data_IF_596759799020
#
_entry.id   IF_596759799020
#
_cell.length_a   1.000
_cell.length_b   1.000
_cell.length_c   1.000
_cell.angle_alpha   90.00
_cell.angle_beta   90.00
_cell.angle_gamma   90.00
#
_symmetry.space_group_name_H-M   'P 1'
#
loop_
_entity.id
_entity.type
_entity.pdbx_description
1 polymer ?
#
# COMPACT_ATOMS: atom_id res chain seq x y z
N UNK A 1 -14.13 -14.27 -4.66
CA UNK A 1 -14.39 -13.49 -3.35
C UNK A 1 -13.21 -11.78 -3.98
N UNK A 2 -13.19 -10.82 -3.53
CA UNK A 2 -12.35 -10.13 -3.46
C UNK A 2 -11.42 -9.21 -2.63
N UNK A 3 -10.38 -8.98 -2.01
CA UNK A 3 -9.79 -8.78 -0.98
C UNK A 3 -8.83 -7.87 -1.69
N UNK A 4 -7.98 -7.13 -0.30
CA UNK A 4 -6.68 -6.31 -0.80
C UNK A 4 -5.70 -6.87 0.27
N UNK A 5 -4.75 -6.52 -0.50
CA UNK A 5 -2.57 -6.82 0.58
C UNK A 5 -3.22 -8.15 0.93
N UNK A 6 -2.72 -7.96 2.67
CA UNK A 6 -2.84 -8.94 3.20
C UNK A 6 -4.20 -9.60 3.04
N UNK A 7 -5.40 -9.50 2.57
CA UNK A 7 -6.50 -9.48 2.51
C UNK A 7 -6.40 -10.88 1.76
N UNK A 8 -5.80 -10.89 1.15
CA UNK A 8 -5.86 -12.48 -0.03
C UNK A 8 -5.85 -14.18 0.39
N UNK A 9 -4.97 -13.33 2.02
CA UNK A 9 -4.71 -14.97 2.03
C UNK A 9 -5.93 -15.31 2.97
N UNK A 10 -6.92 -14.87 3.44
CA UNK A 10 -8.06 -15.00 3.97
C UNK A 10 -8.94 -14.83 2.65
N UNK A 11 -9.33 -14.29 1.85
CA UNK A 11 -10.06 -14.79 0.77
C UNK A 11 -9.44 -16.23 -0.04
N UNK A 12 -8.01 -16.17 -0.03
CA UNK A 12 -7.35 -17.97 -0.66
C UNK A 12 -8.24 -18.92 0.17
N UNK A 13 -7.99 -18.56 1.84
CA UNK A 13 -8.65 -19.78 2.51
C UNK A 13 -9.77 -19.96 2.16
N UNK A 14 -10.68 -18.94 2.20
CA UNK A 14 -12.45 -18.55 1.81
C UNK A 14 -13.16 -19.59 0.66
N UNK A 15 -11.92 -19.49 -0.19
CA UNK A 15 -12.22 -19.94 -1.72
C UNK A 15 -11.65 -21.52 -1.77
N UNK A 16 -11.05 -22.19 -0.23
CA UNK A 16 -10.43 -23.14 -0.37
C UNK A 16 -8.95 -23.53 -1.14
N UNK A 17 -8.59 -22.29 -1.56
CA UNK A 17 -7.40 -22.78 -2.16
C UNK A 17 -6.17 -22.66 -0.58
N UNK A 18 -6.19 -22.40 0.17
CA UNK A 18 -5.33 -22.85 0.79
C UNK A 18 -6.31 -22.92 2.63
N UNK A 19 -5.50 -24.22 3.13
CA UNK A 19 -6.02 -24.78 4.29
C UNK A 19 -5.92 -23.61 5.48
N UNK A 20 -6.59 -23.56 7.10
CA UNK A 20 -5.96 -22.74 8.03
C UNK A 20 -4.76 -22.74 8.12
N UNK A 21 -3.76 -23.47 8.60
CA UNK A 21 -3.28 -23.82 8.37
C UNK A 21 -1.97 -22.75 7.89
N UNK A 22 -2.09 -23.36 6.18
CA UNK A 22 -1.48 -22.55 5.53
C UNK A 22 -1.03 -21.18 5.28
N UNK A 23 -2.55 -21.00 5.77
CA UNK A 23 -3.13 -19.13 5.67
C UNK A 23 -2.42 -18.78 6.82
N UNK A 24 -2.66 -19.44 7.86
CA UNK A 24 -2.17 -18.59 9.28
C UNK A 24 0.10 -18.81 8.95
N UNK A 25 0.94 -19.76 8.49
CA UNK A 25 2.14 -19.95 8.49
C UNK A 25 2.14 -18.70 6.93
N UNK A 26 1.60 -18.00 6.15
CA UNK A 26 1.82 -17.60 5.30
C UNK A 26 1.50 -16.15 5.59
N UNK A 27 0.69 -15.15 6.47
CA UNK A 27 0.31 -14.78 7.00
C UNK A 27 2.45 -14.18 8.37
N UNK A 28 2.31 -14.87 8.71
CA UNK A 28 3.47 -15.21 10.05
C UNK A 28 4.65 -15.10 9.04
N UNK A 29 4.99 -15.64 8.24
CA UNK A 29 6.37 -15.64 7.32
C UNK A 29 6.64 -14.65 6.58
N UNK A 30 5.44 -13.76 5.89
CA UNK A 30 5.17 -13.04 5.48
C UNK A 30 5.30 -11.52 6.23
N UNK A 31 4.96 -11.40 7.06
CA UNK A 31 5.33 -10.67 8.56
C UNK A 31 6.89 -10.87 9.21
N UNK A 32 7.29 -11.99 8.97
CA UNK A 32 8.70 -12.24 9.45
C UNK A 32 9.97 -11.72 8.81
N UNK A 33 9.48 -11.90 7.15
CA UNK A 33 10.29 -11.41 5.90
C UNK A 33 10.49 -9.74 6.04
N UNK A 34 9.18 -9.00 6.40
CA UNK A 34 8.78 -7.64 6.52
C UNK A 34 10.20 -7.31 7.65
N UNK A 35 10.17 -8.28 9.01
CA UNK A 35 10.59 -7.64 10.11
C UNK A 35 12.45 -7.79 9.44
N UNK A 36 12.62 -9.08 9.13
CA UNK A 36 14.40 -9.33 9.12
C UNK A 36 15.13 -9.00 8.25
N UNK A 37 14.69 -8.05 7.68
CA UNK A 37 15.85 -7.61 6.38
C UNK A 37 16.10 -5.84 6.59
N UNK A 38 17.29 -5.75 5.90
CA UNK A 38 17.83 -4.48 6.29
C UNK A 38 17.00 -3.68 5.11
N UNK A 39 15.62 -2.95 4.92
CA UNK A 39 14.68 -2.72 4.66
C UNK A 39 14.79 -1.34 4.52
N UNK A 40 14.93 -0.81 3.22
CA UNK A 40 14.27 0.57 2.84
C UNK A 40 13.86 1.26 3.38
N UNK A 41 13.52 2.11 4.64
CA UNK A 41 12.45 2.18 4.98
C UNK A 41 11.63 3.28 4.10
N UNK A 42 10.40 2.51 4.22
CA UNK A 42 9.47 3.11 3.32
C UNK A 42 8.52 3.49 4.11
N UNK A 43 7.49 4.74 3.82
CA UNK A 43 6.27 4.77 4.05
C UNK A 43 4.96 4.98 3.10
N UNK A 44 3.74 4.54 3.93
CA UNK A 44 2.97 4.70 2.72
C UNK A 44 1.74 5.75 3.27
N UNK A 45 1.18 6.22 2.25
CA UNK A 45 0.03 7.46 2.69
C UNK A 45 -1.30 7.47 1.69
N UNK A 46 -2.56 7.33 2.58
CA UNK A 46 -3.17 7.73 1.73
C UNK A 46 -3.85 9.03 0.84
N UNK A 47 -4.36 9.38 -0.37
CA UNK A 47 -4.27 10.11 -1.46
C UNK A 47 -5.61 10.29 -1.46
N UNK A 48 -6.84 11.21 -1.22
CA UNK A 48 -8.01 11.35 -1.49
C UNK A 48 -7.89 11.99 -2.95
N UNK A 49 -7.31 12.00 -3.79
CA UNK A 49 -7.32 12.59 -5.21
C UNK A 49 -7.39 11.64 -6.28
N UNK A 50 -7.83 12.32 -7.40
CA UNK A 50 -8.46 11.20 -8.67
C UNK A 50 -6.90 10.49 -9.14
N UNK A 51 -7.07 9.33 -9.43
CA UNK A 51 -5.69 8.50 -9.92
C UNK A 51 -4.97 9.78 -11.00
N UNK A 52 -5.61 9.60 -12.01
CA UNK A 52 -4.90 10.32 -13.66
C UNK A 52 -4.74 11.63 -13.06
N UNK A 53 -5.23 12.42 -12.19
CA UNK A 53 -4.73 13.81 -11.54
C UNK A 53 -3.12 13.52 -10.32
N UNK A 54 -3.61 12.44 -9.53
CA UNK A 54 -1.86 11.62 -8.83
C UNK A 54 -1.00 11.31 -9.64
N UNK A 55 -1.50 10.46 -10.67
CA UNK A 55 0.00 9.95 -11.18
C UNK A 55 0.36 11.17 -11.94
N UNK A 56 0.23 12.20 -12.32
CA UNK A 56 0.81 13.58 -12.88
C UNK A 56 1.19 14.14 -11.97
N UNK A 57 1.36 14.65 -10.54
CA UNK A 57 1.87 14.56 -9.82
C UNK A 57 2.73 14.01 -8.80
N UNK A 58 3.08 12.72 -9.01
CA UNK A 58 3.56 11.88 -8.02
C UNK A 58 5.07 12.29 -9.01
N UNK A 59 6.08 12.75 -7.77
CA UNK A 59 7.44 12.76 -8.20
C UNK A 59 7.70 11.20 -8.98
N UNK A 60 8.91 11.37 -9.49
CA UNK A 60 9.49 9.99 -9.43
C UNK A 60 10.22 9.15 -8.83
N UNK A 61 10.51 9.18 -7.24
CA UNK A 61 10.59 8.83 -6.39
C UNK A 61 9.32 8.38 -4.97
N UNK A 62 8.26 8.57 -5.64
CA UNK A 62 6.92 7.76 -4.97
C UNK A 62 5.95 7.01 -6.11
N UNK A 63 5.95 6.26 -5.96
CA UNK A 63 4.72 5.33 -6.07
C UNK A 63 3.37 5.48 -5.92
N UNK A 64 3.15 5.17 -7.03
CA UNK A 64 1.00 4.94 -6.47
C UNK A 64 0.81 3.43 -6.54
N UNK A 65 0.80 2.60 -5.22
CA UNK A 65 0.69 1.36 -5.39
C UNK A 65 -0.29 0.57 -4.65
N UNK A 66 -1.88 1.41 -4.78
CA UNK A 66 -2.88 0.63 -4.33
C UNK A 66 -3.85 1.88 -5.38
N UNK A 67 -4.87 1.08 -5.88
CA UNK A 67 -6.02 2.09 -6.45
C UNK A 67 -7.37 1.92 -5.34
N UNK A 68 -7.61 2.59 -4.55
CA UNK A 68 -9.13 1.88 -3.57
C UNK A 68 -10.27 2.51 -4.22
N UNK A 69 -10.02 3.56 -4.91
CA UNK A 69 -11.05 4.17 -5.65
C UNK A 69 -10.79 5.40 -6.47
N UNK A 70 -12.45 5.75 -7.58
CA UNK A 70 -12.03 6.59 -8.09
C UNK A 70 -11.12 8.19 -7.92
N UNK A 71 -11.12 8.51 -6.43
CA UNK A 71 -10.62 9.84 -5.46
C UNK A 71 -9.90 9.23 -4.14
N UNK A 72 -9.11 7.78 -4.44
CA UNK A 72 -8.12 7.24 -3.38
C UNK A 72 -7.31 6.45 -4.03
N UNK A 73 -6.24 6.81 -3.62
CA UNK A 73 -4.88 5.75 -3.96
C UNK A 73 -4.10 5.41 -2.68
N UNK A 74 -3.38 4.71 -2.72
CA UNK A 74 -2.02 4.50 -1.43
C UNK A 74 -0.80 5.35 -2.50
N UNK A 75 -0.11 5.91 -2.08
CA UNK A 75 1.37 6.14 -2.20
C UNK A 75 2.12 5.30 -1.27
N UNK A 76 3.86 5.07 -2.10
CA UNK A 76 4.51 4.94 -1.53
C UNK A 76 5.98 5.38 -1.85
N UNK A 77 6.82 5.69 -0.36
CA UNK A 77 8.35 6.49 -0.96
C UNK A 77 9.12 6.19 0.07
N UNK A 78 9.98 6.65 0.28
CA UNK A 78 10.96 6.98 1.20
C UNK A 78 9.73 7.86 2.43
N UNK A 79 10.50 8.06 3.78
CA UNK A 79 9.70 8.52 5.02
C UNK A 79 9.52 10.46 4.52
N UNK A 80 10.62 10.83 4.49
CA UNK A 80 10.77 12.23 3.95
C UNK A 80 9.94 12.69 2.92
N UNK A 81 10.04 11.76 1.66
CA UNK A 81 9.37 11.60 0.14
C UNK A 81 7.94 11.87 0.50
N UNK A 82 7.38 11.31 1.06
CA UNK A 82 5.96 10.86 1.91
C UNK A 82 5.43 12.29 2.27
N UNK A 83 6.32 12.70 3.16
CA UNK A 83 6.16 13.30 4.33
C UNK A 83 5.99 15.11 3.57
N UNK A 84 7.01 15.42 2.79
CA UNK A 84 7.09 16.45 2.14
C UNK A 84 5.99 16.23 0.79
N UNK A 85 5.80 15.52 0.27
CA UNK A 85 4.85 15.38 -0.47
C UNK A 85 3.59 15.16 -0.25
N UNK A 86 2.97 15.05 0.86
CA UNK A 86 1.89 15.29 1.74
C UNK A 86 1.72 16.45 2.06
N UNK A 87 2.56 17.53 2.33
CA UNK A 87 2.71 18.82 2.69
C UNK A 87 2.36 19.62 1.55
N UNK A 88 2.60 19.14 0.45
CA UNK A 88 2.63 20.16 -1.07
C UNK A 88 1.30 19.65 -1.34
N UNK A 89 1.14 18.93 -1.36
CA UNK A 89 -1.08 18.46 -1.28
C UNK A 89 -1.94 19.07 -0.88
N UNK A 90 -1.52 19.10 0.88
CA UNK A 90 -1.98 20.16 1.39
C UNK A 90 -2.12 21.38 1.45
N UNK A 91 -1.30 22.04 0.77
CA UNK A 91 -1.48 23.48 0.44
C UNK A 91 -2.02 23.76 -1.05
N UNK A 92 -2.01 22.66 -1.92
CA UNK A 92 -2.53 22.89 -3.42
C UNK A 92 -4.34 22.67 -2.74
N UNK A 93 -4.64 21.97 -1.41
CA UNK A 93 -6.16 21.64 -1.62
C UNK A 93 -6.33 22.91 -0.44
N UNK A 94 -6.12 23.79 -0.22
CA UNK A 94 -6.76 24.57 0.62
C UNK A 94 -7.11 25.93 -0.69
#
# INVERSE_FOLDING_TARGET
MISHSAGELGCAYADKCLTIEQTILSAYFIGLACTDEKIIHSSMAVVNINYEHLKNKCPANIEIICYNSDNSSVVCGSKESIEEFMKKLQVELK
#
